data_IF_499335237054
#
_entry.id   IF_499335237054
#
_cell.length_a   1.000
_cell.length_b   1.000
_cell.length_c   1.000
_cell.angle_alpha   90.00
_cell.angle_beta   90.00
_cell.angle_gamma   90.00
#
_symmetry.space_group_name_H-M   'P 1'
#
loop_
_entity.id
_entity.type
_entity.pdbx_description
1 polymer ?
#
# COMPACT_ATOMS: atom_id res chain seq x y z
N UNK A 1 16.83 -10.33 15.67
CA UNK A 1 17.22 -9.08 14.78
C UNK A 1 15.43 -8.42 14.54
N UNK A 2 15.59 -7.13 15.00
CA UNK A 2 14.22 -6.30 14.68
C UNK A 2 13.91 -6.63 13.17
N UNK A 3 12.39 -6.12 12.50
CA UNK A 3 12.13 -6.06 11.67
C UNK A 3 12.82 -4.85 10.92
N UNK A 4 13.30 -3.75 11.20
CA UNK A 4 13.56 -2.77 10.89
C UNK A 4 15.48 -3.36 10.31
N UNK A 5 16.04 -4.12 11.14
CA UNK A 5 17.01 -4.39 10.99
C UNK A 5 16.88 -5.52 10.20
N UNK A 6 16.77 -6.24 9.45
CA UNK A 6 15.98 -6.98 8.30
C UNK A 6 15.93 -5.97 6.80
N UNK A 7 14.73 -5.14 7.11
CA UNK A 7 14.96 -4.19 6.14
C UNK A 7 16.16 -3.53 5.77
N UNK A 8 16.59 -3.24 7.02
CA UNK A 8 18.26 -2.08 6.34
C UNK A 8 19.25 -3.19 5.70
N UNK A 9 19.53 -4.69 6.10
CA UNK A 9 20.20 -5.89 5.57
C UNK A 9 19.46 -5.97 4.33
N UNK A 10 18.55 -5.91 3.84
CA UNK A 10 17.46 -6.64 2.67
C UNK A 10 17.05 -8.12 2.76
N UNK A 11 17.24 -8.31 3.97
CA UNK A 11 16.45 -10.03 4.26
C UNK A 11 14.77 -9.37 4.29
N UNK A 12 14.22 -8.61 4.09
CA UNK A 12 13.30 -8.32 3.85
C UNK A 12 12.78 -7.17 2.63
N UNK A 13 12.41 -7.63 1.70
CA UNK A 13 12.52 -6.24 0.74
C UNK A 13 11.07 -5.27 1.08
N UNK A 14 11.23 -4.17 0.54
CA UNK A 14 10.16 -3.03 0.81
C UNK A 14 9.61 -3.35 -0.53
N UNK A 15 8.24 -2.77 -0.58
CA UNK A 15 7.63 -2.90 -2.56
C UNK A 15 8.02 -4.45 -2.74
N UNK A 16 8.20 -5.27 -2.40
CA UNK A 16 8.73 -6.64 -3.06
C UNK A 16 7.68 -6.90 -4.49
N UNK A 17 8.16 -7.60 -5.35
CA UNK A 17 7.38 -7.79 -6.59
C UNK A 17 6.33 -8.96 -6.02
N UNK A 18 6.45 -9.52 -5.12
CA UNK A 18 5.58 -11.04 -4.87
C UNK A 18 4.14 -10.04 -3.75
N UNK A 19 4.58 -9.47 -2.89
CA UNK A 19 3.65 -8.26 -2.47
C UNK A 19 2.77 -7.71 -3.20
N UNK A 20 3.21 -6.67 -4.37
CA UNK A 20 2.40 -5.93 -5.13
C UNK A 20 1.58 -6.63 -5.94
N UNK A 21 1.99 -8.07 -6.43
CA UNK A 21 1.34 -9.19 -7.03
C UNK A 21 -0.37 -9.67 -6.15
N UNK A 22 0.42 -9.80 -5.01
CA UNK A 22 -0.83 -10.31 -4.13
C UNK A 22 -1.80 -9.45 -4.14
N UNK A 23 -1.02 -8.06 -3.31
CA UNK A 23 -1.97 -6.60 -3.35
C UNK A 23 -2.98 -6.51 -4.53
N UNK A 24 -2.24 -6.60 -5.86
CA UNK A 24 -2.69 -6.46 -6.80
C UNK A 24 -4.19 -7.50 -7.09
N UNK A 25 -3.92 -9.01 -6.52
CA UNK A 25 -5.03 -9.77 -6.22
C UNK A 25 -6.16 -9.78 -5.88
N UNK A 26 -5.71 -9.41 -4.47
CA UNK A 26 -6.72 -8.36 -3.85
C UNK A 26 -7.73 -7.48 -3.27
N UNK A 27 -6.48 -6.64 -3.83
CA UNK A 27 -7.69 -5.27 -4.17
C UNK A 27 -8.32 -4.77 -5.59
N UNK A 28 -7.37 -6.07 -6.42
CA UNK A 28 -8.13 -5.59 -7.42
C UNK A 28 -7.26 -4.52 -8.52
N UNK A 29 -7.32 -4.63 -9.65
CA UNK A 29 -6.30 -3.66 -10.68
C UNK A 29 -7.35 -3.29 -11.92
N UNK A 30 -7.24 -1.65 -11.76
CA UNK A 30 -7.61 -0.78 -12.58
C UNK A 30 -8.68 0.17 -12.58
N UNK A 31 -8.58 0.45 -11.01
CA UNK A 31 -10.13 1.46 -10.04
C UNK A 31 -9.38 2.71 -10.79
N UNK A 32 -9.32 3.01 -11.66
CA UNK A 32 -8.66 4.52 -12.01
C UNK A 32 -9.45 6.04 -11.83
N UNK A 33 -10.95 6.03 -11.21
CA UNK A 33 -11.96 6.66 -10.88
C UNK A 33 -11.83 6.23 -9.39
N UNK A 34 -11.72 7.65 -9.00
CA UNK A 34 -11.64 8.26 -7.52
C UNK A 34 -13.48 7.84 -7.43
N UNK A 35 -13.91 6.86 -6.77
CA UNK A 35 -15.24 6.97 -6.10
C UNK A 35 -15.64 6.38 -4.33
N UNK A 36 -16.94 6.93 -4.09
CA UNK A 36 -17.01 6.61 -2.87
C UNK A 36 -17.76 5.26 -2.35
N UNK A 37 -16.41 5.03 -1.39
CA UNK A 37 -16.61 3.35 -0.82
C UNK A 37 -17.52 3.41 -0.20
N UNK A 38 -18.63 2.42 -0.46
CA UNK A 38 -19.95 2.30 0.31
C UNK A 38 -19.35 1.66 1.49
N UNK A 39 -18.50 0.69 1.89
CA UNK A 39 -18.49 0.06 2.91
C UNK A 39 -17.33 0.91 3.54
N UNK A 40 -16.52 1.29 3.10
CA UNK A 40 -15.88 2.37 4.36
C UNK A 40 -16.65 3.62 4.47
N UNK A 41 -18.60 3.95 4.64
CA UNK A 41 -19.12 4.86 4.66
C UNK A 41 -19.04 6.23 3.79
N UNK A 42 -19.09 6.00 2.86
CA UNK A 42 -18.56 7.11 1.21
C UNK A 42 -17.10 7.45 1.33
N UNK A 43 -16.03 6.93 2.02
CA UNK A 43 -14.41 7.19 1.99
C UNK A 43 -14.22 7.49 0.14
N UNK A 44 -13.52 8.77 0.10
CA UNK A 44 -13.39 8.42 -1.13
C UNK A 44 -11.87 7.70 -1.03
N UNK A 45 -11.70 6.72 -2.42
CA UNK A 45 -10.91 5.72 -2.35
C UNK A 45 -10.58 5.56 -3.95
N UNK A 46 -9.56 5.10 -4.38
CA UNK A 46 -9.03 5.03 -6.06
C UNK A 46 -7.90 3.90 -6.22
N UNK A 47 -7.69 3.41 -6.99
CA UNK A 47 -6.82 2.07 -7.48
C UNK A 47 -7.10 0.95 -6.63
N UNK A 48 -5.34 0.52 -5.86
CA UNK A 48 -6.05 -0.49 -4.66
C UNK A 48 -5.98 -0.01 -3.59
N UNK A 49 -7.19 0.41 -3.40
CA UNK A 49 -7.97 0.90 -1.64
C UNK A 49 -7.12 2.14 -1.51
N UNK A 50 -6.38 3.60 -2.25
CA UNK A 50 -5.75 4.54 -1.51
C UNK A 50 -6.83 5.53 -1.09
N UNK A 51 -6.78 6.04 -0.14
CA UNK A 51 -7.68 6.39 0.37
C UNK A 51 -6.93 8.03 0.73
N UNK A 52 -7.77 9.36 1.36
CA UNK A 52 -7.35 10.14 1.89
C UNK A 52 -6.57 10.36 2.93
N UNK A 53 -6.36 9.44 3.94
CA UNK A 53 -5.51 8.67 4.73
C UNK A 53 -4.31 8.39 4.85
N UNK A 54 -4.38 7.36 3.62
CA UNK A 54 -2.76 7.09 3.16
C UNK A 54 -2.16 7.61 2.11
N UNK A 55 -3.20 8.37 1.19
CA UNK A 55 -2.29 9.46 0.14
C UNK A 55 -1.55 10.27 0.46
N UNK A 56 -0.53 10.71 0.04
CA UNK A 56 0.71 12.14 0.10
C UNK A 56 -0.15 13.30 -0.98
N UNK A 57 -1.55 13.13 -1.25
CA UNK A 57 -2.37 13.45 -2.58
C UNK A 57 -3.71 13.44 -1.84
N UNK A 58 -4.48 14.77 -2.40
CA UNK A 58 -6.13 14.94 -2.37
C UNK A 58 -6.77 14.00 -2.85
N UNK A 59 -7.58 12.99 -2.88
CA UNK A 59 -8.55 12.34 -2.85
C UNK A 59 -9.62 12.84 -3.42
N UNK A 60 -10.03 12.88 -4.46
CA UNK A 60 -11.88 14.00 -4.63
C UNK A 60 -12.30 12.70 -5.34
N UNK A 61 -13.79 12.43 -5.09
CA UNK A 61 -14.69 11.90 -5.66
C UNK A 61 -14.80 12.27 -6.99
N UNK A 62 -14.98 11.58 -8.37
CA UNK A 62 -15.09 11.88 -9.63
C UNK A 62 -13.30 12.42 -10.46
N UNK A 63 -12.88 11.93 -9.64
CA UNK A 63 -11.05 12.18 -10.08
C UNK A 63 -10.44 11.01 -11.16
N UNK A 64 -9.73 11.18 -12.22
CA UNK A 64 -9.07 10.39 -12.60
C UNK A 64 -7.70 10.15 -12.08
N UNK A 65 -7.31 9.02 -11.92
CA UNK A 65 -6.02 8.97 -11.77
C UNK A 65 -5.43 8.11 -12.70
N UNK A 66 -3.94 8.59 -13.12
CA UNK A 66 -3.69 7.43 -14.54
C UNK A 66 -2.82 6.16 -13.91
N UNK A 67 -2.55 5.24 -14.70
CA UNK A 67 -1.80 3.81 -14.49
C UNK A 67 -0.73 4.31 -13.41
N UNK A 68 -0.07 5.26 -14.27
CA UNK A 68 1.25 5.67 -13.52
C UNK A 68 1.49 6.03 -11.97
N UNK A 69 0.14 7.24 -11.84
CA UNK A 69 0.28 8.06 -10.81
C UNK A 69 -0.58 6.86 -9.75
N UNK A 70 -0.88 5.95 -10.60
CA UNK A 70 -1.63 4.55 -8.93
C UNK A 70 -0.25 3.92 -8.41
N UNK A 71 0.55 3.56 -9.82
CA UNK A 71 1.41 2.71 -9.24
C UNK A 71 2.67 3.43 -8.37
N UNK A 72 2.58 4.88 -8.72
CA UNK A 72 3.40 5.60 -7.76
C UNK A 72 3.48 6.00 -6.36
N UNK A 73 1.93 6.04 -6.13
CA UNK A 73 1.08 6.41 -5.02
C UNK A 73 1.17 4.78 -4.47
N UNK A 74 0.62 3.92 -4.73
CA UNK A 74 1.02 2.84 -4.46
C UNK A 74 2.27 1.94 -3.84
N UNK A 75 3.08 2.36 -4.90
CA UNK A 75 4.27 2.38 -4.01
C UNK A 75 4.40 2.97 -2.56
N UNK A 76 4.60 4.48 -2.44
CA UNK A 76 4.40 5.00 -1.46
C UNK A 76 3.79 4.71 -0.49
N UNK A 77 2.66 4.62 -0.41
CA UNK A 77 1.57 3.73 0.52
C UNK A 77 2.11 2.38 1.12
N UNK A 78 2.95 1.81 0.25
CA UNK A 78 3.02 0.26 0.59
C UNK A 78 4.21 0.05 1.09
N UNK A 79 5.12 1.22 1.14
CA UNK A 79 6.38 1.46 1.96
C UNK A 79 6.23 2.03 2.98
N UNK A 80 5.22 3.08 3.39
CA UNK A 80 5.04 3.46 4.08
C UNK A 80 4.53 3.11 5.04
N UNK A 81 3.93 1.49 4.97
CA UNK A 81 2.56 0.73 5.67
C UNK A 81 3.82 -0.19 6.60
N UNK A 82 4.87 -0.36 5.52
CA UNK A 82 5.80 -2.05 5.72
C UNK A 82 6.33 -0.98 6.90
N UNK A 83 7.17 0.18 6.93
CA UNK A 83 7.84 1.03 7.85
C UNK A 83 7.23 0.86 8.85
N UNK A 84 6.07 1.60 9.02
CA UNK A 84 5.26 1.71 10.49
C UNK A 84 5.07 0.39 10.53
N UNK A 85 4.47 -0.61 10.46
CA UNK A 85 4.91 -2.11 10.89
C UNK A 85 5.81 -2.30 11.64
N UNK A 86 7.24 -1.75 10.67
CA UNK A 86 8.14 -2.00 11.63
C UNK A 86 8.37 -1.66 12.76
N UNK A 87 7.63 -0.59 12.92
CA UNK A 87 8.02 -0.13 14.72
C UNK A 87 6.73 -0.86 15.50
N UNK A 88 5.49 -1.27 15.28
CA UNK A 88 5.04 -2.28 15.90
C UNK A 88 5.26 -3.77 15.91
N UNK A 89 5.56 -4.15 15.17
CA UNK A 89 6.18 -5.97 15.29
C UNK A 89 7.24 -5.93 15.77
N UNK A 90 7.29 -6.58 17.00
CA UNK A 90 7.88 -6.97 18.49
C UNK A 90 8.27 -8.47 18.28
N UNK A 91 8.00 -9.26 17.55
CA UNK A 91 7.66 -10.49 17.21
C UNK A 91 9.24 -10.65 16.03
N UNK A 92 10.38 -11.25 16.74
CA UNK A 92 11.84 -11.36 16.01
C UNK A 92 11.65 -12.40 14.87
N UNK A 93 10.75 -13.28 15.02
CA UNK A 93 10.53 -14.53 14.11
C UNK A 93 9.80 -14.44 13.24
N UNK A 94 8.93 -12.98 12.32
CA UNK A 94 8.06 -12.33 11.69
C UNK A 94 9.69 -12.57 10.41
N UNK A 95 9.41 -13.40 9.10
CA UNK A 95 10.19 -13.43 8.02
C UNK A 95 9.19 -12.70 6.46
N UNK A 96 10.46 -12.43 5.54
CA UNK A 96 10.13 -12.24 4.77
C UNK A 96 8.86 -13.50 3.72
N UNK A 97 8.16 -13.68 3.93
CA UNK A 97 7.33 -14.93 2.63
C UNK A 97 7.98 -14.84 1.24
N UNK A 98 8.94 -15.82 1.03
CA UNK A 98 9.08 -16.00 -0.54
C UNK A 98 9.48 -17.12 -1.56
#
# INVERSE_FOLDING_TARGET
MSLRHKIATGAIALTSAALIAFLGKWEGEGQHLVYADKLARGLPTVCKGITRHTSPFPVVVGDYWSAARCAEVEQLVIEKGQLALADCLTNQRVAQDT
#
